data_IF_434697528510
#
_entry.id   IF_434697528510
#
_cell.length_a   1.000
_cell.length_b   1.000
_cell.length_c   1.000
_cell.angle_alpha   90.00
_cell.angle_beta   90.00
_cell.angle_gamma   90.00
#
_symmetry.space_group_name_H-M   'P 1'
#
loop_
_entity.id
_entity.type
_entity.pdbx_description
1 polymer ?
#
# COMPACT_ATOMS: atom_id res chain seq x y z
N UNK A 1 -5.10 45.12 110.48
CA UNK A 1 -5.95 46.04 110.22
C UNK A 1 -6.07 46.70 108.68
N UNK A 2 -7.53 46.55 108.52
CA UNK A 2 -9.05 46.30 107.66
C UNK A 2 -9.22 45.96 106.42
N UNK A 3 -9.85 45.03 106.39
CA UNK A 3 -10.96 44.95 106.06
C UNK A 3 -11.08 44.76 104.47
N UNK A 4 -12.16 44.03 104.38
CA UNK A 4 -13.33 43.29 103.13
C UNK A 4 -13.98 44.69 102.92
N UNK A 5 -14.37 44.65 102.00
CA UNK A 5 -15.57 43.67 101.11
C UNK A 5 -15.71 42.64 99.68
N UNK A 6 -16.47 42.07 99.71
CA UNK A 6 -17.06 41.18 98.59
C UNK A 6 -17.91 42.04 97.50
N UNK A 7 -17.81 41.57 96.45
CA UNK A 7 -19.09 42.01 95.75
C UNK A 7 -18.83 41.12 94.70
N UNK A 8 -20.39 40.28 94.16
CA UNK A 8 -21.03 39.04 93.80
C UNK A 8 -20.84 39.64 92.59
N UNK A 9 -20.36 39.00 91.30
CA UNK A 9 -20.81 39.25 89.74
C UNK A 9 -21.26 37.91 89.10
N UNK A 10 -22.59 37.37 88.63
CA UNK A 10 -22.77 36.67 88.54
C UNK A 10 -21.85 36.91 86.85
N UNK A 11 -22.04 35.35 86.60
CA UNK A 11 -21.45 35.38 84.78
C UNK A 11 -22.45 34.92 84.50
N UNK A 12 -22.71 35.90 83.17
CA UNK A 12 -23.31 35.42 82.14
C UNK A 12 -22.91 34.73 81.29
N UNK A 13 -23.56 33.48 81.42
CA UNK A 13 -23.35 32.22 79.87
C UNK A 13 -23.91 33.16 78.48
N UNK A 14 -23.02 33.11 77.48
CA UNK A 14 -23.69 33.71 76.26
C UNK A 14 -24.15 32.53 75.95
N UNK A 15 -25.64 32.68 75.22
CA UNK A 15 -26.21 32.18 74.55
C UNK A 15 -26.02 31.69 73.22
N UNK A 16 -25.31 30.50 73.12
CA UNK A 16 -24.26 30.12 71.30
C UNK A 16 -26.09 29.98 70.66
N UNK A 17 -25.65 30.45 69.57
CA UNK A 17 -27.24 30.70 68.91
C UNK A 17 -27.33 29.56 67.80
N UNK A 18 -28.71 28.97 68.27
CA UNK A 18 -28.93 27.85 67.45
C UNK A 18 -29.00 27.87 65.50
N UNK A 19 -28.99 29.33 65.77
CA UNK A 19 -28.51 29.35 64.32
C UNK A 19 -27.47 28.95 63.24
N UNK A 20 -26.73 29.30 63.76
CA UNK A 20 -25.35 28.53 63.21
C UNK A 20 -25.00 26.71 62.91
N UNK A 21 -25.98 26.00 63.74
CA UNK A 21 -25.54 24.68 62.97
C UNK A 21 -26.25 24.69 62.26
N UNK A 22 -28.40 25.33 61.67
CA UNK A 22 -28.70 25.33 60.82
C UNK A 22 -28.16 25.18 60.33
N UNK A 23 -27.48 26.14 59.48
CA UNK A 23 -26.62 27.25 57.99
C UNK A 23 -25.20 25.76 58.11
N UNK A 24 -24.60 25.17 58.90
CA UNK A 24 -23.62 24.07 58.90
C UNK A 24 -24.22 23.01 58.07
N UNK A 25 -25.64 22.87 58.53
CA UNK A 25 -26.07 21.45 57.98
C UNK A 25 -26.86 21.68 56.98
N UNK A 26 -27.33 22.94 56.35
CA UNK A 26 -27.69 23.03 54.89
C UNK A 26 -26.18 23.50 53.77
N UNK A 27 -25.27 23.93 54.46
CA UNK A 27 -24.27 23.76 53.58
C UNK A 27 -23.55 22.54 53.03
N UNK A 28 -23.23 21.79 54.19
CA UNK A 28 -23.13 20.50 54.48
C UNK A 28 -23.63 19.37 53.43
N UNK A 29 -24.96 20.00 53.51
CA UNK A 29 -25.58 18.97 52.87
C UNK A 29 -25.81 19.29 51.16
N UNK A 30 -25.48 20.39 50.79
CA UNK A 30 -25.73 20.95 49.61
C UNK A 30 -24.60 20.84 48.88
N UNK A 31 -23.38 20.88 49.22
CA UNK A 31 -22.02 19.81 49.24
C UNK A 31 -22.05 18.65 48.78
N UNK A 32 -22.80 17.88 49.83
CA UNK A 32 -22.91 16.40 49.98
C UNK A 32 -23.53 16.05 48.46
N UNK A 33 -24.88 16.97 48.06
CA UNK A 33 -25.48 16.52 47.13
C UNK A 33 -24.84 17.22 45.46
N UNK A 34 -24.38 17.75 45.91
CA UNK A 34 -23.28 18.69 44.85
C UNK A 34 -22.30 17.00 44.73
N UNK A 35 -21.93 17.30 44.93
CA UNK A 35 -20.61 15.29 45.60
C UNK A 35 -20.93 14.23 44.70
N UNK A 36 -22.41 14.11 45.27
CA UNK A 36 -23.07 12.63 44.88
C UNK A 36 -23.69 12.89 43.36
N UNK A 37 -24.18 14.44 43.21
CA UNK A 37 -24.66 14.48 41.52
C UNK A 37 -23.56 14.36 40.57
N UNK A 38 -22.60 15.08 40.82
CA UNK A 38 -20.81 14.71 40.20
C UNK A 38 -20.20 13.07 40.26
N UNK A 39 -20.39 12.36 40.58
CA UNK A 39 -19.95 11.36 41.19
C UNK A 39 -21.07 10.51 39.77
N UNK A 40 -22.63 10.42 40.58
CA UNK A 40 -23.28 9.98 39.35
C UNK A 40 -23.18 10.49 37.29
N UNK A 41 -22.48 11.68 37.56
CA UNK A 41 -22.81 12.09 36.50
C UNK A 41 -21.17 11.57 35.80
N UNK A 42 -20.09 11.46 36.37
CA UNK A 42 -18.69 10.39 36.01
C UNK A 42 -19.33 9.24 35.69
N UNK A 43 -19.97 8.25 36.80
CA UNK A 43 -20.42 6.86 36.42
C UNK A 43 -20.91 7.24 35.12
N UNK A 44 -21.99 7.71 34.86
CA UNK A 44 -22.63 7.83 33.74
C UNK A 44 -22.22 7.65 32.21
N UNK A 45 -20.70 8.63 32.53
CA UNK A 45 -20.10 9.29 31.15
C UNK A 45 -18.87 7.86 31.07
N UNK A 46 -18.54 7.16 31.99
CA UNK A 46 -17.76 6.27 32.35
C UNK A 46 -18.37 4.68 31.78
N UNK A 47 -19.96 5.14 32.01
CA UNK A 47 -20.00 3.51 31.34
C UNK A 47 -20.94 3.76 30.15
N UNK A 48 -21.14 4.78 30.23
CA UNK A 48 -21.55 5.80 28.14
C UNK A 48 -20.21 4.99 27.70
N UNK A 49 -18.70 5.34 27.73
CA UNK A 49 -17.63 5.43 27.33
C UNK A 49 -17.26 3.81 27.06
N UNK A 50 -17.63 3.41 27.86
CA UNK A 50 -17.40 1.66 27.56
C UNK A 50 -18.44 1.13 27.10
N UNK A 51 -20.06 1.43 26.88
CA UNK A 51 -21.12 1.04 26.03
C UNK A 51 -20.56 1.54 24.34
N UNK A 52 -20.20 2.68 24.52
CA UNK A 52 -19.58 2.87 22.76
C UNK A 52 -18.42 2.09 22.50
N UNK A 53 -17.33 1.94 23.64
CA UNK A 53 -16.24 1.11 23.00
C UNK A 53 -16.99 -0.38 22.71
N UNK A 54 -18.03 -1.06 24.06
CA UNK A 54 -18.53 -2.36 23.45
C UNK A 54 -18.82 -2.29 21.78
N UNK A 55 -19.89 -1.35 21.66
CA UNK A 55 -20.29 -0.94 20.15
C UNK A 55 -19.45 -0.76 19.19
N UNK A 56 -18.52 -0.06 19.33
CA UNK A 56 -17.17 -0.05 18.32
C UNK A 56 -16.71 -1.46 18.36
N UNK A 57 -16.49 -2.06 19.21
CA UNK A 57 -15.54 -3.76 19.26
C UNK A 57 -16.73 -4.71 18.56
N UNK A 58 -18.04 -4.61 19.03
CA UNK A 58 -19.19 -5.19 18.05
C UNK A 58 -19.20 -4.93 16.28
N UNK A 59 -19.14 -3.68 16.30
CA UNK A 59 -19.15 -3.49 15.15
C UNK A 59 -18.13 -3.77 14.21
N UNK A 60 -16.54 -3.41 14.60
CA UNK A 60 -15.62 -3.70 13.99
C UNK A 60 -15.25 -5.57 14.12
N UNK A 61 -15.69 -6.22 14.91
CA UNK A 61 -16.03 -7.85 14.93
C UNK A 61 -16.51 -8.04 13.37
N UNK A 62 -18.16 -7.14 12.94
CA UNK A 62 -18.98 -7.65 12.58
C UNK A 62 -18.54 -6.89 11.06
N UNK A 63 -17.71 -5.72 11.15
CA UNK A 63 -16.88 -5.77 9.89
C UNK A 63 -15.67 -7.03 9.43
N UNK A 64 -15.17 -7.08 10.32
CA UNK A 64 -13.87 -7.97 9.84
C UNK A 64 -14.81 -9.27 9.67
N UNK A 65 -15.60 -9.89 10.08
CA UNK A 65 -16.33 -11.06 9.95
C UNK A 65 -17.01 -10.96 8.59
N UNK A 66 -17.50 -10.16 8.27
CA UNK A 66 -18.48 -10.02 6.95
C UNK A 66 -17.45 -9.42 5.88
N UNK A 67 -16.52 -8.23 6.21
CA UNK A 67 -15.03 -8.42 5.03
C UNK A 67 -14.13 -9.93 4.70
N UNK A 68 -14.10 -10.16 5.42
CA UNK A 68 -13.16 -11.33 5.78
C UNK A 68 -13.64 -12.41 4.68
N UNK A 69 -14.76 -12.48 3.47
CA UNK A 69 -15.30 -13.61 3.34
C UNK A 69 -16.11 -13.02 2.25
N UNK A 70 -15.02 -13.07 1.05
CA UNK A 70 -15.43 -12.86 -0.12
C UNK A 70 -15.07 -13.92 -1.43
N UNK A 71 -14.72 -14.93 -0.60
CA UNK A 71 -14.14 -16.43 -1.93
C UNK A 71 -15.94 -17.16 -1.41
N UNK A 72 -16.74 -16.44 -2.10
CA UNK A 72 -17.97 -17.26 -2.84
C UNK A 72 -17.11 -17.51 -3.96
N UNK A 73 -16.43 -19.17 -4.11
CA UNK A 73 -16.40 -19.69 -5.34
C UNK A 73 -18.22 -19.56 -5.40
N UNK A 74 -17.97 -18.90 -6.88
CA UNK A 74 -19.31 -18.57 -7.55
C UNK A 74 -19.63 -19.86 -8.54
N UNK A 75 -19.89 -20.86 -8.18
CA UNK A 75 -19.97 -22.18 -8.97
C UNK A 75 -21.01 -21.99 -10.15
N UNK A 76 -21.12 -20.21 -10.40
CA UNK A 76 -21.40 -20.10 -12.25
C UNK A 76 -20.76 -20.06 -12.83
N UNK A 77 -20.60 -20.35 -14.07
CA UNK A 77 -19.20 -19.67 -15.31
C UNK A 77 -19.15 -18.00 -14.71
N UNK A 78 -18.21 -17.42 -15.05
CA UNK A 78 -17.40 -16.47 -15.03
C UNK A 78 -16.36 -15.92 -15.66
N UNK A 79 -16.03 -14.60 -15.88
CA UNK A 79 -14.41 -14.21 -16.21
C UNK A 79 -13.71 -13.60 -14.85
N UNK A 80 -13.07 -14.19 -14.51
CA UNK A 80 -11.92 -13.72 -13.44
C UNK A 80 -11.11 -12.71 -13.70
N UNK A 81 -10.87 -11.11 -13.05
CA UNK A 81 -10.19 -10.59 -13.18
C UNK A 81 -9.46 -9.92 -12.37
N UNK A 82 -7.79 -9.51 -12.93
CA UNK A 82 -6.92 -9.33 -11.84
C UNK A 82 -6.38 -7.94 -12.29
N UNK A 83 -6.90 -6.67 -11.57
CA UNK A 83 -5.94 -5.65 -12.07
C UNK A 83 -4.52 -5.69 -11.57
N UNK A 84 -3.61 -5.07 -12.28
CA UNK A 84 -2.45 -4.60 -12.58
C UNK A 84 -2.22 -2.89 -12.66
N UNK A 85 -2.45 -1.91 -11.45
CA UNK A 85 -2.34 -0.93 -11.74
C UNK A 85 -1.45 -0.23 -11.06
N UNK A 86 -0.89 1.17 -11.65
CA UNK A 86 -0.01 1.56 -11.14
C UNK A 86 1.62 1.24 -11.33
N UNK A 87 2.99 1.72 -11.09
CA UNK A 87 4.11 1.49 -10.79
C UNK A 87 4.00 0.06 -10.17
N UNK A 88 4.59 -1.19 -11.04
CA UNK A 88 5.28 -2.49 -10.51
C UNK A 88 5.92 -2.57 -9.67
N UNK A 89 5.95 -2.18 -8.01
CA UNK A 89 7.08 -2.88 -7.04
C UNK A 89 6.72 -3.50 -6.40
N UNK A 90 8.30 -3.60 -5.70
CA UNK A 90 7.91 -5.18 -4.15
C UNK A 90 7.10 -4.97 -3.27
N UNK A 91 6.27 -3.71 -3.07
CA UNK A 91 6.06 -3.48 -2.15
C UNK A 91 3.86 -2.60 -2.44
N UNK A 92 4.12 -2.50 -3.92
CA UNK A 92 2.59 -2.34 -4.48
C UNK A 92 1.51 -3.02 -4.32
N UNK A 93 0.42 -2.85 -4.72
CA UNK A 93 -0.46 -3.87 -5.35
C UNK A 93 -0.01 -4.33 -6.09
N UNK A 94 0.71 -4.07 -7.39
CA UNK A 94 0.93 -4.44 -8.94
C UNK A 94 2.16 -5.25 -8.61
N UNK A 95 2.39 -5.59 -7.36
CA UNK A 95 4.01 -6.53 -6.98
C UNK A 95 3.58 -7.90 -7.27
N UNK A 96 4.60 -8.37 -7.17
CA UNK A 96 4.41 -10.50 -7.31
C UNK A 96 3.60 -10.80 -6.25
N UNK A 97 4.16 -10.16 -4.86
CA UNK A 97 3.46 -10.98 -3.81
C UNK A 97 1.89 -10.96 -3.89
N UNK A 98 1.35 -9.92 -4.10
CA UNK A 98 -0.09 -9.43 -4.26
C UNK A 98 -0.69 -10.19 -5.75
N UNK A 99 -0.27 -9.71 -6.66
CA UNK A 99 -0.78 -10.11 -8.31
C UNK A 99 -0.49 -11.93 -8.11
N UNK A 100 0.35 -12.63 -7.60
CA UNK A 100 0.14 -13.95 -7.92
C UNK A 100 -0.80 -14.53 -6.59
N UNK A 101 -1.16 -13.71 -5.84
CA UNK A 101 -2.17 -14.02 -5.01
C UNK A 101 -3.22 -14.35 -5.32
N UNK A 102 -3.51 -13.26 -6.09
CA UNK A 102 -4.85 -12.95 -6.88
C UNK A 102 -5.20 -14.07 -8.47
N UNK A 103 -4.25 -14.09 -8.64
CA UNK A 103 -3.57 -15.40 -9.53
C UNK A 103 -3.86 -16.67 -9.64
N UNK A 104 -3.59 -16.99 -8.24
CA UNK A 104 -4.04 -18.67 -7.63
C UNK A 104 -4.89 -18.45 -6.79
N UNK A 105 -6.17 -17.40 -6.80
CA UNK A 105 -7.37 -17.51 -6.37
C UNK A 105 -7.95 -18.01 -7.69
N UNK A 106 -7.75 -16.99 -8.86
CA UNK A 106 -8.66 -17.02 -10.06
C UNK A 106 -8.05 -18.23 -10.57
N UNK A 107 -7.08 -18.88 -10.61
CA UNK A 107 -7.18 -20.15 -11.11
C UNK A 107 -7.59 -21.51 -11.23
N UNK A 108 -7.48 -21.41 -9.76
CA UNK A 108 -8.14 -22.41 -8.43
C UNK A 108 -9.63 -22.54 -8.34
N UNK A 109 -10.35 -21.15 -8.75
CA UNK A 109 -11.51 -21.35 -8.72
C UNK A 109 -12.10 -21.95 -9.89
N UNK A 110 -13.89 -23.17 -9.75
CA UNK A 110 -14.26 -24.07 -11.02
C UNK A 110 -15.14 -23.03 -12.13
N UNK A 111 -15.35 -22.06 -11.47
CA UNK A 111 -16.50 -21.65 -11.91
C UNK A 111 -15.12 -20.25 -12.89
N UNK A 112 -14.11 -19.83 -12.80
CA UNK A 112 -13.80 -18.81 -13.70
C UNK A 112 -13.32 -19.88 -14.65
N UNK A 113 -14.07 -19.55 -16.25
CA UNK A 113 -13.61 -19.75 -17.08
C UNK A 113 -12.49 -19.44 -17.92
N UNK A 114 -12.32 -17.96 -17.60
CA UNK A 114 -10.75 -17.47 -17.85
C UNK A 114 -10.12 -16.81 -17.24
N UNK A 115 -8.73 -16.18 -17.06
CA UNK A 115 -8.61 -15.28 -16.14
C UNK A 115 -7.87 -13.92 -17.21
N UNK A 116 -8.61 -12.29 -16.98
CA UNK A 116 -8.31 -11.59 -18.00
C UNK A 116 -7.70 -10.37 -16.62
N UNK A 117 -6.25 -10.18 -16.75
CA UNK A 117 -5.35 -9.13 -16.64
C UNK A 117 -5.56 -7.65 -17.50
N UNK A 118 -6.54 -6.98 -16.16
CA UNK A 118 -6.94 -5.69 -16.35
C UNK A 118 -5.34 -4.68 -16.74
N UNK A 119 -4.69 -4.29 -17.17
CA UNK A 119 -3.32 -3.69 -16.99
C UNK A 119 -3.50 -2.27 -17.55
N UNK A 120 -3.22 -1.34 -16.29
CA UNK A 120 -3.15 0.17 -16.35
C UNK A 120 -1.91 0.58 -15.92
N UNK A 121 -0.89 0.47 -16.38
CA UNK A 121 0.54 0.53 -15.64
C UNK A 121 1.24 0.39 -16.68
N UNK A 122 2.45 1.80 -16.05
CA UNK A 122 3.68 2.33 -16.78
C UNK A 122 4.80 1.40 -16.97
N UNK A 123 4.76 0.78 -16.11
CA UNK A 123 5.84 -0.38 -16.12
C UNK A 123 6.31 -0.12 -14.76
N UNK A 124 7.71 -0.88 -14.27
CA UNK A 124 8.63 -0.60 -12.59
C UNK A 124 9.66 -1.40 -12.69
N UNK A 125 9.78 -2.38 -11.81
CA UNK A 125 10.70 -3.53 -11.88
C UNK A 125 10.68 -4.81 -12.35
N UNK A 126 11.84 -5.10 -13.35
CA UNK A 126 12.01 -6.13 -14.35
C UNK A 126 12.10 -7.46 -13.41
N UNK A 127 12.14 -7.39 -12.18
CA UNK A 127 12.29 -8.43 -11.44
C UNK A 127 11.06 -8.93 -10.85
N UNK A 128 10.16 -7.80 -10.37
CA UNK A 128 8.84 -8.65 -9.74
C UNK A 128 7.62 -9.00 -11.40
N UNK A 129 8.18 -8.22 -12.64
CA UNK A 129 7.58 -8.62 -13.56
C UNK A 129 7.61 -10.13 -14.56
N UNK A 130 9.25 -10.28 -14.50
CA UNK A 130 9.41 -11.99 -14.48
C UNK A 130 8.80 -12.64 -13.47
N UNK A 131 9.05 -12.59 -12.06
CA UNK A 131 8.56 -13.47 -10.95
C UNK A 131 6.45 -13.56 -12.06
N UNK A 132 5.74 -12.78 -11.72
CA UNK A 132 4.62 -12.63 -12.36
C UNK A 132 4.62 -13.62 -13.52
N UNK A 133 5.45 -13.19 -14.68
CA UNK A 133 5.44 -13.38 -16.46
C UNK A 133 5.61 -15.66 -15.87
N UNK A 134 6.52 -15.67 -15.12
CA UNK A 134 6.60 -16.93 -14.32
C UNK A 134 5.51 -17.84 -14.14
N UNK A 135 4.68 -16.89 -13.23
CA UNK A 135 3.65 -17.92 -12.31
C UNK A 135 2.56 -18.12 -13.32
N UNK A 136 2.04 -17.29 -14.61
CA UNK A 136 1.14 -17.20 -15.14
C UNK A 136 1.22 -18.12 -16.42
N UNK A 137 3.06 -18.07 -16.51
CA UNK A 137 3.04 -19.47 -17.40
C UNK A 137 2.70 -20.81 -16.64
N UNK A 138 3.27 -21.11 -15.41
CA UNK A 138 3.40 -22.00 -14.88
C UNK A 138 1.88 -22.48 -14.31
N UNK A 139 1.07 -21.17 -13.91
CA UNK A 139 -0.24 -21.75 -13.76
C UNK A 139 -1.19 -21.95 -14.78
N UNK A 140 -0.91 -21.64 -16.13
CA UNK A 140 -1.53 -21.74 -17.33
C UNK A 140 -1.26 -23.54 -17.50
N UNK A 141 -0.21 -23.48 -17.48
CA UNK A 141 0.66 -25.09 -17.42
C UNK A 141 -0.52 -26.11 -16.92
N UNK A 142 -0.73 -25.69 -15.22
CA UNK A 142 -1.27 -26.56 -14.54
C UNK A 142 -2.91 -26.33 -14.60
N UNK A 143 -3.27 -25.62 -15.18
CA UNK A 143 -5.12 -25.28 -14.33
C UNK A 143 -5.92 -25.56 -16.10
N UNK A 144 -4.90 -25.39 -17.70
CA UNK A 144 -5.18 -25.19 -18.92
C UNK A 144 -6.55 -24.52 -19.04
N UNK A 145 -6.06 -23.20 -18.64
CA UNK A 145 -7.08 -22.08 -18.61
C UNK A 145 -6.24 -20.94 -19.24
N UNK A 146 -7.30 -20.41 -20.29
CA UNK A 146 -6.42 -19.30 -20.84
C UNK A 146 -6.48 -17.95 -20.07
N UNK A 147 -5.01 -17.11 -20.68
CA UNK A 147 -5.08 -15.89 -19.85
C UNK A 147 -5.38 -14.87 -20.92
N UNK A 148 -6.21 -13.55 -20.54
CA UNK A 148 -6.25 -12.68 -21.55
C UNK A 148 -5.36 -11.38 -20.95
N UNK A 149 -4.79 -10.47 -21.19
CA UNK A 149 -4.78 -9.50 -21.06
C UNK A 149 -5.11 -8.15 -21.71
N UNK A 150 -5.79 -7.38 -21.13
CA UNK A 150 -6.91 -6.17 -21.40
C UNK A 150 -5.83 -4.81 -21.29
N UNK A 151 -5.77 -4.06 -21.98
CA UNK A 151 -4.94 -2.94 -21.92
C UNK A 151 -5.80 -1.89 -21.85
N UNK A 152 -6.02 -1.06 -20.49
CA UNK A 152 -6.74 0.24 -20.20
C UNK A 152 -6.11 1.19 -20.63
N UNK A 153 -5.10 2.03 -19.98
CA UNK A 153 -4.50 3.56 -20.71
C UNK A 153 -3.35 2.82 -21.19
N UNK A 154 -2.51 2.34 -20.20
CA UNK A 154 -0.87 2.14 -20.44
C UNK A 154 -0.65 0.81 -19.93
N UNK A 155 0.14 0.04 -21.03
CA UNK A 155 0.68 -1.15 -20.69
C UNK A 155 2.20 -1.62 -21.45
N UNK A 156 3.07 -0.62 -20.28
CA UNK A 156 4.40 0.08 -20.85
C UNK A 156 5.88 -0.62 -19.97
N UNK A 157 6.65 -0.86 -20.74
CA UNK A 157 7.96 -1.54 -19.84
C UNK A 157 7.86 -3.08 -19.14
N UNK A 158 8.00 -3.21 -18.09
CA UNK A 158 7.86 -4.27 -16.84
C UNK A 158 6.23 -4.86 -17.00
N UNK A 159 4.72 -3.65 -17.36
CA UNK A 159 3.78 -4.45 -17.77
C UNK A 159 3.48 -4.89 -18.82
N UNK A 160 4.02 -4.63 -20.21
CA UNK A 160 4.13 -4.73 -21.40
C UNK A 160 4.80 -6.29 -21.13
N UNK A 161 6.04 -6.94 -20.11
CA UNK A 161 6.67 -8.19 -19.67
C UNK A 161 6.16 -9.10 -18.96
N UNK A 162 4.58 -8.37 -18.40
CA UNK A 162 4.02 -9.60 -17.89
C UNK A 162 2.88 -9.44 -18.83
N UNK A 163 2.52 -8.68 -19.83
CA UNK A 163 1.02 -8.89 -21.07
C UNK A 163 1.42 -9.90 -21.72
N UNK A 164 3.02 -10.21 -22.11
CA UNK A 164 3.55 -11.40 -23.14
C UNK A 164 3.16 -12.51 -22.74
N UNK A 165 2.94 -13.08 -21.50
CA UNK A 165 2.52 -14.17 -21.01
C UNK A 165 0.76 -14.98 -20.92
N UNK A 166 0.19 -14.01 -21.55
CA UNK A 166 -1.39 -13.79 -21.82
C UNK A 166 -1.07 -14.27 -23.24
N UNK A 167 -2.06 -15.70 -23.66
CA UNK A 167 -2.59 -16.12 -24.84
C UNK A 167 -2.86 -15.26 -25.71
N UNK A 168 -3.73 -13.66 -25.61
CA UNK A 168 -4.18 -13.14 -26.49
C UNK A 168 -4.28 -11.58 -25.90
N UNK A 169 -3.49 -10.48 -26.37
CA UNK A 169 -4.23 -8.96 -25.85
C UNK A 169 -4.98 -8.24 -26.72
N UNK A 170 -5.59 -7.74 -25.53
CA UNK A 170 -6.24 -6.43 -26.22
C UNK A 170 -6.45 -5.08 -25.71
N UNK A 171 -6.40 -3.90 -26.49
CA UNK A 171 -5.82 -2.66 -26.05
C UNK A 171 -7.10 -1.91 -26.91
N UNK A 172 -6.89 -1.16 -26.41
CA UNK A 172 -7.81 0.45 -27.06
C UNK A 172 -7.20 1.47 -28.10
N UNK A 173 -7.35 1.53 -29.01
CA UNK A 173 -6.87 2.06 -30.04
C UNK A 173 -5.58 3.79 -29.50
N UNK A 174 -6.01 4.46 -28.86
CA UNK A 174 -5.20 5.31 -27.99
C UNK A 174 -4.29 4.67 -26.74
N UNK A 175 -4.91 3.55 -26.30
CA UNK A 175 -4.08 3.02 -25.15
C UNK A 175 -2.36 2.96 -25.42
N UNK A 176 -1.14 3.27 -24.62
CA UNK A 176 0.30 3.05 -24.79
C UNK A 176 0.66 1.78 -24.71
N UNK A 177 1.19 1.16 -25.49
CA UNK A 177 1.63 0.03 -25.20
C UNK A 177 3.34 0.09 -25.87
N UNK A 178 4.15 -0.94 -25.04
CA UNK A 178 5.92 -0.97 -25.73
C UNK A 178 6.30 -0.83 -24.74
N UNK A 179 7.03 0.40 -24.82
CA UNK A 179 8.12 0.97 -23.76
C UNK A 179 9.14 -0.54 -23.81
N UNK A 180 9.53 -1.65 -24.86
CA UNK A 180 10.52 -2.43 -24.20
C UNK A 180 12.03 -2.04 -24.72
N UNK A 181 12.45 -2.25 -23.64
CA UNK A 181 13.68 -1.19 -22.75
C UNK A 181 13.78 -1.28 -21.41
N UNK A 182 15.13 -0.86 -21.01
CA UNK A 182 15.38 -0.59 -19.39
C UNK A 182 16.00 0.75 -18.95
N UNK A 183 15.80 0.81 -18.14
CA UNK A 183 16.64 2.09 -17.77
C UNK A 183 17.04 1.95 -16.32
N UNK A 184 18.36 2.85 -16.12
CA UNK A 184 18.96 3.25 -14.91
C UNK A 184 19.31 4.82 -15.42
N UNK A 185 19.05 5.38 -14.15
CA UNK A 185 18.93 6.81 -14.12
C UNK A 185 19.50 7.38 -12.93
N UNK A 186 20.36 8.67 -12.50
CA UNK A 186 20.74 8.88 -11.24
C UNK A 186 21.36 10.12 -11.44
N UNK A 187 21.14 11.36 -10.74
CA UNK A 187 21.68 12.51 -10.51
C UNK A 187 23.22 12.61 -10.07
N UNK A 188 24.69 12.89 -10.64
CA UNK A 188 25.61 13.64 -10.26
C UNK A 188 25.94 15.08 -9.50
N UNK A 189 26.35 14.68 -8.59
CA UNK A 189 26.40 16.62 -7.45
C UNK A 189 27.78 16.80 -7.80
N UNK A 190 28.53 15.58 -8.23
CA UNK A 190 30.35 16.28 -7.91
C UNK A 190 30.36 17.69 -8.46
N UNK A 191 29.82 18.08 -9.60
CA UNK A 191 30.17 19.79 -10.08
C UNK A 191 29.37 20.79 -9.13
N UNK A 192 28.53 20.27 -8.01
CA UNK A 192 28.07 21.41 -7.55
C UNK A 192 28.81 21.30 -5.96
N UNK A 193 29.10 20.29 -5.56
CA UNK A 193 30.09 20.17 -4.54
C UNK A 193 31.65 20.53 -4.53
N UNK A 194 32.03 20.73 -6.07
CA UNK A 194 33.23 21.79 -6.27
C UNK A 194 33.27 22.82 -6.34
N UNK A 195 31.95 23.78 -6.65
CA UNK A 195 31.58 25.08 -6.60
C UNK A 195 31.34 25.64 -4.68
N UNK A 196 30.69 24.48 -4.22
CA UNK A 196 30.24 25.25 -3.01
C UNK A 196 31.52 24.73 -1.98
N UNK A 197 33.13 23.94 -2.37
CA UNK A 197 33.93 24.02 -2.15
C UNK A 197 33.78 22.89 -0.93
N UNK A 198 32.52 21.69 -1.24
CA UNK A 198 32.50 20.38 -0.49
C UNK A 198 33.48 19.39 -0.83
N UNK A 199 33.75 18.87 0.16
CA UNK A 199 34.75 17.47 0.07
C UNK A 199 34.48 15.88 -0.15
N UNK A 200 34.48 15.34 -1.01
CA UNK A 200 33.69 14.10 -0.46
C UNK A 200 34.61 12.97 -0.24
N UNK A 201 34.59 12.66 1.35
CA UNK A 201 35.70 11.66 1.92
C UNK A 201 35.38 10.29 1.83
N UNK A 202 35.18 9.37 1.17
CA UNK A 202 34.24 8.23 0.70
C UNK A 202 35.51 7.30 0.68
N UNK A 203 35.73 6.19 1.63
CA UNK A 203 36.48 5.06 1.76
C UNK A 203 35.57 3.80 2.18
N UNK A 204 35.96 2.89 0.73
CA UNK A 204 35.81 1.53 0.45
C UNK A 204 36.53 0.99 0.48
N UNK A 205 36.10 -0.14 1.07
CA UNK A 205 37.17 -1.82 1.08
C UNK A 205 36.55 -2.81 -0.32
N UNK A 206 37.13 -2.93 -1.49
CA UNK A 206 36.39 -3.12 -2.78
C UNK A 206 36.36 -2.20 -3.93
N UNK A 207 37.09 -2.17 -4.66
CA UNK A 207 37.42 -1.11 -5.76
C UNK A 207 36.07 -0.32 -6.23
N UNK A 208 35.27 -1.00 -6.52
CA UNK A 208 34.03 -0.78 -7.34
C UNK A 208 32.91 -0.91 -6.13
N UNK A 209 33.12 -0.64 -4.65
CA UNK A 209 31.60 -0.36 -3.66
C UNK A 209 31.39 0.48 -3.92
N UNK A 210 31.86 1.76 -4.23
CA UNK A 210 31.37 3.45 -4.74
C UNK A 210 30.67 3.40 -6.11
N UNK A 211 30.32 2.03 -6.75
CA UNK A 211 29.05 2.14 -7.98
C UNK A 211 28.13 3.20 -7.77
N UNK A 212 28.11 4.14 -8.52
CA UNK A 212 26.80 4.86 -8.79
C UNK A 212 26.67 5.50 -7.30
N UNK A 213 27.58 6.03 -6.87
CA UNK A 213 27.56 7.09 -5.81
C UNK A 213 27.14 8.58 -6.37
N UNK A 214 26.36 9.07 -6.37
CA UNK A 214 26.02 10.52 -6.97
C UNK A 214 27.13 11.34 -6.66
N UNK A 215 27.94 11.38 -5.51
CA UNK A 215 29.00 12.51 -5.00
C UNK A 215 29.92 12.04 -5.47
N UNK A 216 30.45 10.96 -6.44
CA UNK A 216 31.76 10.65 -6.83
C UNK A 216 31.61 10.77 -8.25
N UNK A 217 32.80 10.97 -9.34
CA UNK A 217 32.76 10.96 -10.72
C UNK A 217 32.70 9.82 -10.88
N UNK A 218 32.17 9.40 -11.93
CA UNK A 218 31.94 7.81 -12.54
C UNK A 218 33.40 7.36 -13.47
N UNK A 219 33.78 6.21 -13.25
CA UNK A 219 34.89 6.30 -14.01
C UNK A 219 33.89 5.34 -15.58
N UNK A 220 34.53 5.66 -16.69
CA UNK A 220 34.72 4.90 -17.95
C UNK A 220 34.38 3.48 -17.45
N UNK A 221 35.36 2.58 -16.69
CA UNK A 221 34.82 1.06 -16.97
C UNK A 221 33.57 0.61 -15.89
N UNK A 222 33.11 1.54 -14.37
CA UNK A 222 32.54 1.72 -14.10
C UNK A 222 30.93 1.98 -15.00
N UNK A 223 31.18 2.76 -16.11
CA UNK A 223 30.02 3.09 -16.54
C UNK A 223 29.40 2.28 -17.81
N UNK A 224 30.68 1.37 -18.45
CA UNK A 224 30.77 0.20 -19.26
C UNK A 224 30.43 -1.19 -18.85
N UNK A 225 30.29 -1.35 -17.02
CA UNK A 225 29.63 -2.53 -16.28
C UNK A 225 28.31 -1.97 -16.33
N UNK A 226 27.50 -0.80 -16.21
CA UNK A 226 26.22 -0.71 -15.82
C UNK A 226 25.64 -0.43 -17.40
N UNK A 227 26.33 -0.40 -18.23
CA UNK A 227 25.91 -0.33 -20.04
C UNK A 227 25.38 -2.09 -20.43
N UNK A 228 26.27 -2.70 -19.89
CA UNK A 228 26.75 -4.69 -20.04
C UNK A 228 25.65 -5.12 -19.02
N UNK A 229 25.45 -4.27 -17.73
CA UNK A 229 24.11 -5.25 -17.08
C UNK A 229 22.77 -4.58 -17.77
N UNK A 230 22.31 -3.55 -18.19
CA UNK A 230 21.52 -3.18 -18.93
C UNK A 230 21.08 -3.86 -19.91
N UNK A 231 22.42 -4.20 -21.58
CA UNK A 231 21.99 -4.52 -22.18
C UNK A 231 21.35 -6.30 -22.27
N UNK A 232 22.20 -6.39 -20.74
CA UNK A 232 21.35 -8.05 -20.27
C UNK A 232 20.15 -7.96 -19.72
N UNK A 233 19.72 -7.96 -19.87
CA UNK A 233 18.32 -7.48 -18.84
C UNK A 233 17.16 -6.98 -20.02
N UNK A 234 17.90 -6.04 -21.19
CA UNK A 234 17.24 -5.87 -22.10
C UNK A 234 17.04 -7.19 -23.30
N UNK A 235 18.00 -7.73 -23.36
CA UNK A 235 18.33 -9.30 -24.38
C UNK A 235 17.06 -10.21 -23.56
N UNK A 236 17.23 -10.11 -21.90
CA UNK A 236 15.89 -11.05 -21.65
C UNK A 236 14.53 -11.10 -21.45
N UNK A 237 14.28 -9.23 -21.47
CA UNK A 237 13.01 -8.58 -22.31
C UNK A 237 12.41 -8.94 -23.32
N UNK A 238 13.45 -8.70 -24.38
CA UNK A 238 13.60 -8.70 -25.80
C UNK A 238 13.01 -10.67 -26.14
N UNK A 239 13.62 -11.84 -25.62
CA UNK A 239 13.50 -12.75 -25.54
C UNK A 239 12.44 -13.31 -24.66
N UNK A 240 11.76 -12.60 -23.75
CA UNK A 240 10.48 -12.95 -23.28
C UNK A 240 9.20 -12.43 -24.49
N UNK A 241 9.71 -11.44 -24.89
CA UNK A 241 8.52 -11.00 -25.85
C UNK A 241 8.55 -11.66 -27.05
N UNK A 242 9.77 -12.16 -27.88
CA UNK A 242 9.54 -12.92 -28.55
C UNK A 242 8.84 -14.24 -28.59
N UNK A 243 9.31 -15.07 -27.29
CA UNK A 243 8.56 -16.19 -26.70
C UNK A 243 6.97 -15.94 -26.90
N UNK A 244 6.35 -14.65 -25.97
CA UNK A 244 5.08 -14.96 -25.85
C UNK A 244 3.90 -14.09 -27.19
N UNK A 245 4.67 -13.98 -28.08
CA UNK A 245 4.20 -12.98 -29.66
C UNK A 245 4.48 -14.02 -30.69
N UNK A 246 5.54 -15.03 -30.56
CA UNK A 246 5.98 -16.07 -31.84
C UNK A 246 5.79 -15.12 -33.12
N UNK A 247 5.39 -16.23 -34.28
CA UNK A 247 5.03 -15.48 -35.22
C UNK A 247 4.21 -14.57 -35.73
N UNK A 248 3.71 -13.90 -34.64
CA UNK A 248 2.56 -12.77 -34.45
C UNK A 248 3.22 -11.25 -34.96
N UNK A 249 4.42 -11.18 -34.40
CA UNK A 249 5.73 -10.24 -33.98
C UNK A 249 5.92 -10.15 -35.20
N UNK A 250 5.54 -8.38 -35.66
CA UNK A 250 6.20 -7.81 -36.76
C UNK A 250 7.98 -7.09 -36.35
N UNK A 251 8.83 -7.50 -36.09
CA UNK A 251 9.86 -6.99 -35.95
C UNK A 251 10.02 -5.32 -36.69
N UNK A 252 10.42 -4.69 -36.49
CA UNK A 252 11.12 -3.33 -37.02
C UNK A 252 12.22 -3.30 -35.97
N UNK A 253 13.18 -2.19 -36.66
CA UNK A 253 14.74 -1.75 -36.33
C UNK A 253 14.18 -1.08 -34.64
N UNK A 254 12.91 -0.11 -34.71
CA UNK A 254 12.98 0.41 -33.43
C UNK A 254 11.98 -0.41 -32.27
N UNK A 255 11.49 -1.60 -32.82
CA UNK A 255 10.79 -2.32 -32.10
C UNK A 255 11.08 -2.55 -30.44
N UNK A 256 12.34 -2.76 -30.39
CA UNK A 256 12.94 -2.78 -29.41
C UNK A 256 14.16 -1.97 -28.85
N UNK A 257 13.76 -0.73 -29.02
CA UNK A 257 14.93 0.33 -29.07
C UNK A 257 14.25 1.33 -27.41
N UNK A 258 12.82 0.90 -26.60
CA UNK A 258 12.26 1.54 -25.65
C UNK A 258 11.31 2.25 -26.36
N UNK A 259 11.13 2.41 -27.38
CA UNK A 259 9.76 3.34 -27.59
C UNK A 259 8.27 2.33 -27.38
N UNK A 260 7.28 3.60 -27.56
CA UNK A 260 5.82 2.97 -27.82
C UNK A 260 4.87 3.37 -28.38
N UNK A 261 4.04 3.08 -28.46
CA UNK A 261 3.12 2.79 -29.44
C UNK A 261 1.69 2.93 -29.07
N UNK A 262 0.85 3.61 -29.57
CA UNK A 262 -0.68 3.56 -29.49
C UNK A 262 -1.13 2.39 -30.38
N UNK A 263 -2.36 1.97 -29.00
CA UNK A 263 -2.96 0.59 -29.51
C UNK A 263 -3.38 0.10 -31.04
N UNK A 264 -3.50 1.33 -31.42
CA UNK A 264 -3.52 1.00 -33.20
C UNK A 264 -2.76 -0.09 -33.79
N UNK A 265 -1.39 1.26 -33.62
CA UNK A 265 0.20 1.05 -34.18
C UNK A 265 0.59 -0.64 -33.04
N UNK A 266 0.20 -0.86 -32.13
CA UNK A 266 0.89 -1.96 -31.59
C UNK A 266 -0.23 -3.49 -32.28
N UNK A 267 -1.54 -3.38 -32.39
CA UNK A 267 -2.03 -4.21 -33.13
C UNK A 267 -1.18 -4.74 -34.51
N UNK A 268 -0.68 -3.32 -35.64
CA UNK A 268 -0.29 -4.04 -36.45
C UNK A 268 0.76 -4.54 -36.75
N UNK A 269 2.18 -4.10 -35.84
CA UNK A 269 3.01 -4.57 -34.85
C UNK A 269 3.50 -6.04 -34.38
N UNK A 270 2.05 -6.47 -34.30
CA UNK A 270 1.60 -7.69 -33.32
C UNK A 270 2.41 -7.68 -31.63
N UNK A 271 2.18 -6.44 -31.53
CA UNK A 271 2.79 -6.28 -29.92
C UNK A 271 1.14 -6.49 -29.63
N UNK A 272 -0.18 -6.30 -30.11
CA UNK A 272 -1.67 -7.03 -29.77
C UNK A 272 -2.07 -7.77 -30.23
N UNK A 273 -3.08 -8.31 -30.13
CA UNK A 273 -3.73 -8.94 -30.96
C UNK A 273 -4.95 -8.35 -31.88
N UNK A 274 -5.30 -8.00 -31.16
CA UNK A 274 -6.88 -6.98 -31.92
C UNK A 274 -6.81 -6.00 -30.67
N UNK A 275 -7.89 -4.93 -31.01
CA UNK A 275 -9.03 -3.69 -30.35
C UNK A 275 -10.09 -4.74 -29.68
N UNK A 276 -10.05 -3.99 -28.01
CA UNK A 276 -11.11 -4.38 -27.44
C UNK A 276 -11.07 -4.28 -26.37
N UNK A 277 -12.34 -3.66 -25.29
CA UNK A 277 -12.63 -3.60 -24.06
C UNK A 277 -12.21 -5.12 -23.26
N UNK A 278 -12.12 -4.67 -21.78
CA UNK A 278 -12.68 -5.76 -20.90
C UNK A 278 -13.90 -6.58 -21.01
N UNK A 279 -15.24 -5.57 -21.06
CA UNK A 279 -16.51 -6.39 -21.37
C UNK A 279 -17.04 -6.89 -22.71
N UNK A 280 -16.03 -6.55 -24.15
CA UNK A 280 -15.70 -7.21 -24.98
C UNK A 280 -15.35 -8.81 -25.02
N UNK A 281 -13.93 -8.63 -24.40
CA UNK A 281 -13.11 -9.75 -23.93
C UNK A 281 -14.22 -10.48 -23.08
N UNK A 282 -14.53 -10.58 -22.30
CA UNK A 282 -15.80 -11.32 -20.89
C UNK A 282 -16.93 -11.94 -22.12
N UNK A 283 -17.49 -10.68 -23.18
CA UNK A 283 -18.73 -11.11 -23.42
C UNK A 283 -18.01 -12.04 -24.87
N UNK A 284 -17.44 -11.95 -25.72
CA UNK A 284 -17.28 -12.44 -27.14
C UNK A 284 -16.08 -13.36 -27.41
N UNK A 285 -15.19 -13.42 -26.38
CA UNK A 285 -13.84 -14.22 -26.53
C UNK A 285 -14.15 -15.27 -25.08
N UNK A 286 -14.36 -15.18 -23.94
CA UNK A 286 -14.22 -15.91 -23.16
C UNK A 286 -16.09 -16.54 -22.78
N UNK A 287 -16.91 -15.61 -23.56
CA UNK A 287 -18.37 -15.60 -23.32
C UNK A 287 -19.06 -16.92 -22.01
N UNK A 288 -18.19 -15.93 -21.15
CA UNK A 288 -18.83 -15.61 -19.62
C UNK A 288 -18.86 -13.81 -19.39
N UNK A 289 -19.84 -13.52 -19.17
CA UNK A 289 -20.27 -11.95 -19.35
C UNK A 289 -19.98 -11.36 -17.70
N UNK A 290 -20.62 -12.65 -16.80
CA UNK A 290 -20.21 -12.31 -15.29
C UNK A 290 -19.09 -12.08 -15.18
N UNK A 291 -18.33 -10.92 -14.34
CA UNK A 291 -17.00 -10.96 -14.13
C UNK A 291 -16.79 -10.11 -12.50
N UNK A 292 -15.72 -11.48 -12.31
CA UNK A 292 -15.73 -11.24 -10.69
C UNK A 292 -14.33 -10.98 -10.46
N UNK A 293 -14.37 -9.89 -9.54
CA UNK A 293 -12.45 -9.23 -9.44
C UNK A 293 -11.73 -10.21 -7.91
N UNK A 294 -10.53 -10.49 -8.31
CA UNK A 294 -9.50 -11.34 -7.62
C UNK A 294 -8.58 -10.42 -7.49
N UNK A 295 -8.33 -9.19 -7.71
CA UNK A 295 -7.85 -8.50 -7.29
C UNK A 295 -7.42 -8.01 -5.70
N UNK A 296 -6.02 -8.05 -5.27
CA UNK A 296 -5.94 -7.85 -3.48
C UNK A 296 -6.02 -6.09 -3.70
N UNK A 297 -6.49 -5.96 -2.47
CA UNK A 297 -7.05 -4.77 -2.32
C UNK A 297 -6.81 -4.62 -0.59
N UNK A 298 -5.84 -3.67 -0.35
CA UNK A 298 -5.54 -3.32 0.99
C UNK A 298 -6.34 -3.19 1.89
N UNK A 299 -6.67 -4.04 3.06
CA UNK A 299 -7.64 -4.03 3.96
C UNK A 299 -7.67 -2.05 4.57
N UNK A 300 -8.54 -1.37 4.46
CA UNK A 300 -8.83 -0.06 5.23
C UNK A 300 -7.81 -0.43 6.92
N UNK A 301 -8.34 -1.44 7.12
CA UNK A 301 -7.68 -1.65 8.73
C UNK A 301 -6.00 -1.91 8.56
N UNK A 302 -5.45 -2.65 8.09
CA UNK A 302 -4.31 -2.78 7.42
C UNK A 302 -3.37 -1.53 6.78
N UNK A 303 -4.23 -1.03 6.30
CA UNK A 303 -3.68 0.77 6.17
C UNK A 303 -4.02 1.77 7.06
N UNK A 304 -4.88 1.90 8.19
CA UNK A 304 -4.94 2.22 9.26
C UNK A 304 -3.91 1.95 10.39
N UNK A 305 -3.31 0.74 10.13
CA UNK A 305 -2.74 0.05 11.26
C UNK A 305 -0.98 0.75 10.75
N UNK A 306 -1.04 0.47 9.54
CA UNK A 306 0.39 0.77 8.81
C UNK A 306 0.57 2.03 8.91
N UNK A 307 -0.74 3.52 8.81
CA UNK A 307 -0.50 4.50 9.33
C UNK A 307 0.14 4.91 10.70
N UNK A 308 -1.37 4.18 11.76
CA UNK A 308 -0.99 4.23 13.42
C UNK A 308 0.34 3.57 13.64
N UNK A 309 0.62 2.66 13.08
CA UNK A 309 2.44 1.81 13.66
C UNK A 309 2.69 2.39 13.36
N UNK A 310 3.21 3.22 12.32
CA UNK A 310 4.09 4.28 11.91
C UNK A 310 3.97 5.72 12.69
N UNK A 311 3.25 5.99 13.09
CA UNK A 311 2.96 7.54 14.09
C UNK A 311 3.24 6.94 15.40
N UNK A 312 2.78 5.84 15.86
CA UNK A 312 2.97 5.31 16.98
C UNK A 312 4.62 4.59 17.22
N UNK A 313 5.60 4.04 16.46
CA UNK A 313 6.73 3.74 16.13
C UNK A 313 7.60 4.74 16.48
N UNK A 314 7.37 6.09 16.07
CA UNK A 314 8.25 7.49 15.79
C UNK A 314 7.91 7.98 17.13
N UNK A 315 6.76 8.49 17.82
CA UNK A 315 6.66 8.88 19.36
C UNK A 315 6.98 7.94 20.18
N UNK A 316 7.01 6.71 20.03
CA UNK A 316 8.40 5.86 21.23
C UNK A 316 9.45 6.16 21.11
N UNK A 317 9.85 5.89 19.80
CA UNK A 317 11.56 6.22 19.48
C UNK A 317 11.95 7.50 19.65
N UNK A 318 11.05 8.60 19.79
CA UNK A 318 11.27 10.03 20.16
C UNK A 318 11.69 10.10 21.97
N UNK A 319 10.46 9.52 22.39
CA UNK A 319 10.26 9.11 23.62
C UNK A 319 11.76 8.27 24.94
N UNK A 320 11.98 6.93 23.90
CA UNK A 320 13.22 6.24 24.20
C UNK A 320 14.50 7.47 24.41
N UNK A 321 14.80 7.65 23.17
CA UNK A 321 15.75 8.93 23.07
C UNK A 321 15.80 9.96 24.23
N UNK A 322 14.81 10.65 24.54
CA UNK A 322 14.84 11.42 25.69
C UNK A 322 14.98 11.07 26.92
N UNK A 323 14.80 9.72 27.31
CA UNK A 323 14.97 9.21 28.19
C UNK A 323 16.20 8.67 28.61
N UNK A 324 16.81 8.60 27.62
CA UNK A 324 18.70 8.21 27.92
C UNK A 324 19.42 9.68 28.70
N UNK A 325 19.88 9.30 30.14
CA UNK A 325 20.44 10.37 30.90
C UNK A 325 22.43 10.62 29.56
N UNK A 326 22.30 11.63 28.73
CA UNK A 326 23.70 11.75 28.44
C UNK A 326 24.58 12.30 29.36
N UNK A 327 25.51 11.43 29.99
CA UNK A 327 26.59 11.32 30.96
C UNK A 327 27.74 12.06 29.75
N UNK A 328 28.01 13.71 30.45
CA UNK A 328 28.87 14.44 30.05
C UNK A 328 30.06 14.14 30.72
#
# INVERSE_FOLDING_TARGET
MTDLPHDNLAASTPATSSTNTVWERAVMESVALGYLKEQRRARQWRNGLRLAWLVFLVVMSWVVLHRGGSNTSTTSPHTAVIEIKGEIDADGLAGSSAVITSLRSAFEDEGSQAVVLLINSPGGSPVQAGIINDEIARLKKKHNKPVYAVVEESCASAAYYIAVAADQIYVDKASIVGSIGVLMDGFGFTGLMDKLGIERRLMTAGENKGFLDPFSAQTKTQRAHAQAMLDQIHLQFIAVVRKGRGDRLKETPELFSGLFWNGQRAVELGLADGLGSLDYVARDIVKAEDLVDYTQRDNVAERLVKRFGASVGEGMGRVMRASVPSVR
#
